data_IF_772029839291
#
_entry.id   IF_772029839291
#
_cell.length_a   1.000
_cell.length_b   1.000
_cell.length_c   1.000
_cell.angle_alpha   90.00
_cell.angle_beta   90.00
_cell.angle_gamma   90.00
#
_symmetry.space_group_name_H-M   'P 1'
#
loop_
_entity.id
_entity.type
_entity.pdbx_description
1 polymer ?
#
# COMPACT_ATOMS: atom_id res chain seq x y z
N UNK A 1 11.01 -0.60 -25.61
CA UNK A 1 11.79 0.44 -26.36
C UNK A 1 12.98 0.21 -25.34
N UNK A 2 14.23 0.46 -26.53
CA UNK A 2 15.24 -0.46 -26.11
C UNK A 2 16.07 0.92 -24.88
N UNK A 3 16.87 0.25 -24.22
CA UNK A 3 17.75 0.82 -22.95
C UNK A 3 18.79 1.22 -23.69
N UNK A 4 19.01 2.68 -23.65
CA UNK A 4 20.14 3.43 -24.25
C UNK A 4 21.58 3.41 -22.88
N UNK A 5 22.31 2.48 -23.37
CA UNK A 5 23.66 2.11 -22.72
C UNK A 5 24.56 3.56 -22.75
N UNK A 6 24.36 4.11 -21.37
CA UNK A 6 25.89 5.00 -21.23
C UNK A 6 27.11 4.27 -21.56
N UNK A 7 27.65 4.03 -22.40
CA UNK A 7 29.37 4.24 -22.83
C UNK A 7 30.06 4.99 -22.32
N UNK A 8 30.71 4.66 -21.36
CA UNK A 8 31.79 6.15 -20.57
C UNK A 8 32.84 5.21 -21.93
N UNK A 9 33.25 6.11 -22.87
CA UNK A 9 34.52 5.92 -24.07
C UNK A 9 35.80 6.53 -22.67
N UNK A 10 36.08 5.64 -22.36
CA UNK A 10 37.49 5.49 -21.83
C UNK A 10 38.36 5.22 -22.77
N UNK A 11 39.00 6.22 -23.64
CA UNK A 11 40.19 5.62 -24.86
C UNK A 11 41.59 5.28 -23.96
N UNK A 12 42.43 4.16 -24.66
CA UNK A 12 43.11 3.76 -23.65
C UNK A 12 44.27 4.43 -24.27
N UNK A 13 44.69 4.87 -23.39
CA UNK A 13 46.06 6.08 -23.86
C UNK A 13 47.42 4.73 -24.24
N UNK A 14 48.35 4.40 -25.35
CA UNK A 14 48.74 3.61 -25.11
C UNK A 14 50.19 4.75 -24.53
N UNK A 15 50.73 3.56 -23.76
CA UNK A 15 51.79 4.19 -23.16
C UNK A 15 53.20 3.88 -23.83
N UNK A 16 53.24 4.99 -24.88
CA UNK A 16 54.79 4.54 -25.08
C UNK A 16 56.15 5.08 -24.38
N UNK A 17 57.35 4.13 -24.14
CA UNK A 17 58.14 4.76 -23.17
C UNK A 17 58.68 5.91 -23.05
N UNK A 18 58.83 6.42 -21.89
CA UNK A 18 59.07 7.90 -21.27
C UNK A 18 61.20 7.87 -21.41
N UNK A 19 61.83 8.70 -22.21
CA UNK A 19 63.15 8.55 -22.48
C UNK A 19 63.37 10.16 -21.41
N UNK A 20 64.22 9.98 -20.77
CA UNK A 20 64.79 11.45 -19.95
C UNK A 20 65.48 12.84 -21.06
N UNK A 21 64.78 13.56 -21.05
CA UNK A 21 65.25 15.13 -21.62
C UNK A 21 64.28 15.93 -21.09
N UNK A 22 64.73 15.97 -19.34
CA UNK A 22 64.42 17.51 -18.81
C UNK A 22 64.88 18.45 -18.97
N UNK A 23 63.74 19.49 -19.78
CA UNK A 23 63.67 21.05 -19.76
C UNK A 23 62.41 20.95 -20.02
N UNK A 24 62.22 20.96 -21.60
CA UNK A 24 61.10 21.05 -21.64
C UNK A 24 59.40 20.59 -21.62
N UNK A 25 59.62 19.34 -20.58
CA UNK A 25 58.07 18.45 -20.13
C UNK A 25 57.53 19.70 -19.17
N UNK A 26 57.38 20.09 -18.36
CA UNK A 26 57.14 21.02 -17.27
C UNK A 26 56.33 22.39 -17.65
N UNK A 27 57.12 22.73 -19.27
CA UNK A 27 56.86 24.25 -20.10
C UNK A 27 55.33 23.39 -20.79
N UNK A 28 55.42 22.69 -21.75
CA UNK A 28 54.96 21.94 -22.87
C UNK A 28 54.10 21.29 -22.13
N UNK A 29 53.71 20.56 -20.93
CA UNK A 29 52.96 20.22 -20.04
C UNK A 29 51.84 21.35 -19.53
N UNK A 30 52.30 22.23 -18.87
CA UNK A 30 51.66 23.69 -18.23
C UNK A 30 51.13 24.39 -19.72
N UNK A 31 51.74 24.08 -20.92
CA UNK A 31 50.63 24.78 -22.21
C UNK A 31 50.13 23.88 -22.78
N UNK A 32 49.64 22.76 -22.26
CA UNK A 32 48.66 21.74 -23.07
C UNK A 32 47.61 21.80 -22.27
N UNK A 33 48.03 21.95 -20.91
CA UNK A 33 46.94 22.17 -19.75
C UNK A 33 45.96 23.56 -19.97
N UNK A 34 47.25 24.60 -20.55
CA UNK A 34 46.88 26.07 -20.95
C UNK A 34 45.49 25.68 -21.65
N UNK A 35 46.07 25.30 -22.92
CA UNK A 35 45.17 24.77 -24.44
C UNK A 35 43.83 23.92 -24.16
N UNK A 36 43.46 22.65 -22.97
CA UNK A 36 42.70 22.32 -22.79
C UNK A 36 41.83 23.06 -22.24
N UNK A 37 42.45 24.45 -20.84
CA UNK A 37 41.57 24.94 -20.19
C UNK A 37 40.69 26.41 -21.02
N UNK A 38 41.85 26.67 -22.37
CA UNK A 38 41.45 27.64 -23.43
C UNK A 38 40.00 27.03 -23.95
N UNK A 39 40.53 26.26 -24.42
CA UNK A 39 39.59 25.10 -24.93
C UNK A 39 38.69 24.83 -24.89
N UNK A 40 38.11 24.66 -23.57
CA UNK A 40 36.98 24.64 -22.04
C UNK A 40 36.21 25.39 -21.75
N UNK A 41 37.10 26.85 -21.97
CA UNK A 41 36.52 28.25 -21.52
C UNK A 41 35.72 28.49 -22.84
N UNK A 42 36.56 28.07 -24.48
CA UNK A 42 36.00 28.33 -25.60
C UNK A 42 34.93 27.22 -26.07
N UNK A 43 34.56 26.05 -25.57
CA UNK A 43 33.21 25.50 -25.78
C UNK A 43 32.34 26.09 -24.51
N UNK A 44 32.47 26.45 -23.51
CA UNK A 44 31.77 27.57 -22.71
C UNK A 44 31.66 28.56 -22.85
N UNK A 45 32.39 29.62 -23.79
CA UNK A 45 31.81 31.01 -24.30
C UNK A 45 31.21 30.45 -26.01
N UNK A 46 31.06 29.60 -26.40
CA UNK A 46 29.96 29.53 -27.27
C UNK A 46 29.14 28.69 -27.44
N UNK A 47 28.91 27.71 -25.97
CA UNK A 47 27.84 27.90 -25.56
C UNK A 47 26.96 28.76 -24.78
N UNK A 48 27.74 29.91 -24.24
CA UNK A 48 26.65 31.15 -23.51
C UNK A 48 26.01 31.89 -24.38
N UNK A 49 26.18 31.80 -26.08
CA UNK A 49 25.91 32.64 -27.36
C UNK A 49 24.61 32.12 -27.51
N UNK A 50 23.71 31.87 -26.51
CA UNK A 50 22.00 31.66 -26.70
C UNK A 50 21.30 32.44 -26.16
N UNK A 51 21.68 33.51 -26.69
CA UNK A 51 20.26 34.85 -26.20
C UNK A 51 19.67 34.68 -27.07
N UNK A 52 18.17 34.17 -26.58
CA UNK A 52 17.01 33.30 -27.44
C UNK A 52 16.15 33.30 -26.45
N UNK A 53 15.45 34.32 -26.28
CA UNK A 53 14.37 34.79 -24.96
C UNK A 53 13.01 33.82 -24.87
N UNK A 54 13.52 32.64 -25.78
CA UNK A 54 11.79 32.03 -26.22
C UNK A 54 12.10 30.43 -25.31
N UNK A 55 13.28 30.32 -24.14
CA UNK A 55 13.47 29.39 -23.59
C UNK A 55 12.77 29.85 -21.77
N UNK A 56 11.86 28.53 -21.67
CA UNK A 56 12.05 28.67 -20.18
C UNK A 56 12.40 28.23 -19.05
N UNK A 57 13.05 28.52 -17.73
CA UNK A 57 13.86 27.55 -17.45
C UNK A 57 13.39 26.34 -16.92
N UNK A 58 14.62 24.92 -16.31
CA UNK A 58 14.09 23.81 -15.88
C UNK A 58 12.81 24.00 -15.17
N UNK A 59 12.97 24.78 -14.09
CA UNK A 59 11.96 24.96 -12.80
C UNK A 59 10.91 25.60 -13.60
N UNK A 60 10.73 26.64 -14.51
CA UNK A 60 9.61 26.93 -15.66
C UNK A 60 8.23 25.71 -16.11
N UNK A 61 9.45 24.77 -16.72
CA UNK A 61 8.50 23.55 -17.46
C UNK A 61 8.16 22.91 -16.66
N UNK A 62 8.61 22.65 -15.40
CA UNK A 62 8.02 21.84 -13.94
C UNK A 62 6.64 22.22 -13.55
N UNK A 63 6.85 23.59 -13.40
CA UNK A 63 5.83 24.25 -13.68
C UNK A 63 4.71 24.16 -14.58
N UNK A 64 4.64 24.46 -15.82
CA UNK A 64 4.32 24.20 -16.61
C UNK A 64 3.88 23.00 -16.95
N UNK A 65 4.49 21.90 -16.49
CA UNK A 65 3.93 20.19 -16.96
C UNK A 65 2.96 20.32 -15.68
N UNK A 66 3.09 20.69 -14.83
CA UNK A 66 1.99 20.81 -13.49
C UNK A 66 0.43 21.12 -13.96
N UNK A 67 0.10 22.50 -14.58
CA UNK A 67 -0.24 23.27 -15.24
C UNK A 67 -0.88 22.49 -16.25
N UNK A 68 -0.46 21.46 -17.03
CA UNK A 68 -0.74 20.87 -17.98
C UNK A 68 -1.56 19.38 -17.51
N UNK A 69 -1.40 18.69 -16.52
CA UNK A 69 -1.80 17.53 -15.58
C UNK A 69 -2.85 18.04 -15.05
N UNK A 70 -3.27 19.23 -14.43
CA UNK A 70 -4.37 20.21 -14.08
C UNK A 70 -5.60 20.19 -15.10
N UNK A 71 -5.00 20.40 -16.25
CA UNK A 71 -5.87 20.65 -17.51
C UNK A 71 -6.38 19.65 -17.58
N UNK A 72 -5.41 18.55 -17.64
CA UNK A 72 -6.01 16.90 -18.07
C UNK A 72 -7.25 16.23 -17.13
N UNK A 73 -6.39 16.46 -15.46
CA UNK A 73 -7.74 16.50 -14.77
C UNK A 73 -9.19 17.19 -15.01
N UNK A 74 -9.05 18.40 -15.38
CA UNK A 74 -10.42 19.19 -15.73
C UNK A 74 -10.84 18.69 -16.70
N UNK A 75 -10.13 17.97 -17.89
CA UNK A 75 -10.83 17.65 -18.92
C UNK A 75 -11.71 16.39 -18.95
N UNK A 76 -10.93 15.30 -18.28
CA UNK A 76 -11.78 14.43 -17.60
C UNK A 76 -12.79 14.63 -16.56
N UNK A 77 -12.71 15.43 -15.74
CA UNK A 77 -13.64 15.74 -14.96
C UNK A 77 -15.14 16.40 -15.70
N UNK A 78 -14.86 16.92 -16.89
CA UNK A 78 -15.63 17.60 -17.69
C UNK A 78 -16.45 16.85 -18.67
N UNK A 79 -15.94 15.96 -18.87
CA UNK A 79 -15.95 15.01 -19.98
C UNK A 79 -15.70 13.25 -19.53
N UNK A 80 -15.26 12.85 -18.75
CA UNK A 80 -15.31 11.30 -18.99
C UNK A 80 -15.89 11.55 -17.64
N UNK A 81 -15.62 11.65 -16.32
CA UNK A 81 -16.75 11.41 -15.02
C UNK A 81 -18.28 11.61 -15.27
N UNK A 82 -18.81 12.46 -16.08
CA UNK A 82 -20.06 12.61 -16.03
C UNK A 82 -21.18 10.66 -16.90
N UNK A 83 -19.77 10.23 -17.58
CA UNK A 83 -20.08 8.96 -18.41
C UNK A 83 -20.24 7.72 -17.88
N UNK A 84 -19.11 8.25 -16.53
CA UNK A 84 -19.45 7.02 -15.00
C UNK A 84 -20.10 6.89 -14.27
N UNK A 85 -21.47 7.83 -14.28
CA UNK A 85 -23.27 7.28 -13.85
C UNK A 85 -23.83 6.69 -14.49
N UNK A 86 -23.38 6.17 -15.87
CA UNK A 86 -24.36 5.50 -16.77
C UNK A 86 -23.33 3.73 -15.78
N UNK A 87 -22.53 3.45 -15.20
CA UNK A 87 -22.52 2.48 -14.49
C UNK A 87 -22.80 2.40 -12.84
N UNK A 88 -23.22 3.41 -12.16
CA UNK A 88 -23.16 3.36 -11.21
C UNK A 88 -24.49 2.34 -10.90
N UNK A 89 -24.10 1.85 -9.72
CA UNK A 89 -25.44 0.75 -8.65
C UNK A 89 -26.00 1.17 -7.39
N UNK A 90 -27.25 1.66 -7.16
CA UNK A 90 -27.92 1.92 -5.49
C UNK A 90 -27.07 1.08 -5.08
N UNK A 91 -26.69 1.75 -3.75
CA UNK A 91 -26.48 0.62 -2.52
C UNK A 91 -28.05 -0.31 -1.71
N UNK A 92 -27.66 -1.59 -2.24
CA UNK A 92 -28.76 -2.54 -0.92
C UNK A 92 -28.31 -2.63 -0.06
N UNK A 93 -29.16 -2.50 0.79
CA UNK A 93 -28.21 -3.38 2.14
C UNK A 93 -28.78 -4.75 1.94
N UNK A 94 -27.62 -5.39 2.76
CA UNK A 94 -27.25 -6.92 3.17
C UNK A 94 -28.81 -7.45 3.30
N UNK A 95 -29.23 -8.58 2.97
CA UNK A 95 -30.22 -9.31 3.68
C UNK A 95 -29.95 -9.82 5.15
N UNK A 96 -31.05 -10.36 6.33
CA UNK A 96 -30.59 -10.61 7.48
C UNK A 96 -29.90 -12.14 7.15
N UNK A 97 -29.89 -13.04 6.03
CA UNK A 97 -29.58 -14.04 5.72
C UNK A 97 -27.80 -14.05 5.48
N UNK A 98 -28.00 -12.89 5.46
CA UNK A 98 -26.22 -12.30 4.96
C UNK A 98 -25.43 -11.94 6.23
N UNK A 99 -25.36 -12.70 7.08
CA UNK A 99 -24.15 -12.50 8.08
C UNK A 99 -23.06 -12.70 8.24
N UNK A 100 -22.28 -13.14 7.27
CA UNK A 100 -20.60 -12.92 7.16
C UNK A 100 -20.23 -11.75 6.65
N UNK A 101 -19.12 -11.25 7.27
CA UNK A 101 -18.56 -10.12 6.52
C UNK A 101 -17.36 -10.47 6.48
N UNK A 102 -16.88 -10.57 5.44
CA UNK A 102 -15.40 -10.28 4.88
C UNK A 102 -14.47 -9.21 4.37
N UNK A 103 -13.27 -9.46 5.21
CA UNK A 103 -12.71 -8.22 4.78
C UNK A 103 -11.37 -8.53 3.65
N UNK A 104 -11.31 -7.56 2.78
CA UNK A 104 -9.87 -7.79 1.67
C UNK A 104 -9.33 -6.64 1.99
N UNK A 105 -7.69 -6.81 1.81
CA UNK A 105 -6.52 -5.79 1.65
C UNK A 105 -6.50 -6.01 0.47
N UNK A 106 -6.16 -4.66 -0.29
CA UNK A 106 -5.47 -4.48 -2.20
C UNK A 106 -4.26 -3.45 -1.84
N UNK A 107 -3.29 -3.69 -2.27
CA UNK A 107 -2.29 -2.03 -2.24
C UNK A 107 -1.78 -1.77 -3.74
N UNK A 108 -3.29 -2.23 -4.77
CA UNK A 108 -3.13 -1.03 -5.73
C UNK A 108 -1.87 -1.17 -6.47
N UNK A 109 -1.25 -2.33 -7.66
CA UNK A 109 -0.26 -1.88 -8.07
C UNK A 109 1.47 -2.80 -7.77
N UNK A 110 0.98 -3.07 -6.36
CA UNK A 110 2.44 -3.01 -5.17
C UNK A 110 1.79 -4.84 -5.03
N UNK A 111 2.78 -5.87 -5.13
CA UNK A 111 2.49 -6.84 -4.67
C UNK A 111 2.90 -6.94 -3.11
N UNK A 112 1.85 -6.69 -2.07
CA UNK A 112 2.65 -7.07 -0.56
C UNK A 112 2.32 -8.17 0.04
N UNK A 113 2.70 -9.02 0.92
CA UNK A 113 3.00 -10.38 1.70
C UNK A 113 1.12 -9.85 2.21
N UNK A 114 1.15 -9.50 2.68
CA UNK A 114 -0.68 -9.16 3.83
C UNK A 114 -1.72 -9.01 2.57
N UNK A 115 -1.62 -8.76 1.70
CA UNK A 115 -2.65 -9.07 0.76
C UNK A 115 -3.46 -10.13 0.69
N UNK A 116 -2.82 -11.40 1.35
CA UNK A 116 -3.04 -13.12 0.66
C UNK A 116 -4.59 -12.85 2.30
N UNK A 117 -3.92 -12.23 3.26
CA UNK A 117 -4.96 -11.83 4.33
C UNK A 117 -6.21 -11.90 4.09
N UNK A 118 -7.19 -12.84 4.40
CA UNK A 118 -8.47 -12.33 4.97
C UNK A 118 -9.20 -12.61 6.26
N UNK A 119 -10.41 -11.85 6.68
CA UNK A 119 -10.78 -11.27 8.04
C UNK A 119 -11.97 -11.83 7.83
N UNK A 120 -12.67 -12.52 8.48
CA UNK A 120 -13.86 -12.88 8.60
C UNK A 120 -14.22 -12.13 10.06
N UNK A 121 -15.99 -11.72 10.18
CA UNK A 121 -16.55 -10.94 11.18
C UNK A 121 -17.79 -11.50 11.23
N UNK A 122 -18.37 -11.92 12.89
CA UNK A 122 -19.77 -12.30 12.31
C UNK A 122 -19.91 -11.84 13.86
N UNK A 123 -21.04 -11.40 13.32
CA UNK A 123 -22.44 -11.28 15.15
C UNK A 123 -23.06 -12.09 15.34
N UNK A 124 -22.61 -12.85 16.90
CA UNK A 124 -23.18 -13.93 17.16
C UNK A 124 -24.68 -13.77 17.55
N UNK A 125 -25.36 -12.96 18.04
CA UNK A 125 -26.56 -12.95 17.82
C UNK A 125 -27.69 -13.40 16.44
N UNK A 126 -26.93 -12.26 15.21
CA UNK A 126 -27.58 -13.29 14.22
C UNK A 126 -27.49 -14.45 13.37
N UNK A 127 -26.86 -15.58 14.60
CA UNK A 127 -26.52 -16.56 14.48
C UNK A 127 -27.85 -17.46 15.29
N UNK A 128 -28.55 -17.69 14.63
CA UNK A 128 -30.03 -18.20 15.20
C UNK A 128 -29.63 -19.51 15.93
N UNK A 129 -28.70 -19.50 17.16
CA UNK A 129 -28.63 -20.41 17.69
C UNK A 129 -28.99 -20.80 19.58
N UNK A 130 -29.37 -22.10 19.85
CA UNK A 130 -29.85 -21.73 21.41
C UNK A 130 -28.68 -21.43 22.19
N UNK A 131 -29.45 -20.84 23.39
CA UNK A 131 -28.40 -20.62 24.54
C UNK A 131 -27.15 -20.99 24.97
N UNK A 132 -27.66 -22.58 24.88
CA UNK A 132 -26.97 -23.79 25.28
C UNK A 132 -25.44 -23.66 23.99
N UNK A 133 -25.89 -23.77 23.15
CA UNK A 133 -25.27 -23.63 21.71
C UNK A 133 -23.99 -22.16 21.55
N UNK A 134 -25.16 -21.71 22.09
CA UNK A 134 -23.95 -19.95 21.88
C UNK A 134 -22.96 -20.03 23.07
N UNK A 135 -23.56 -20.82 24.10
CA UNK A 135 -22.44 -21.00 25.10
C UNK A 135 -21.33 -21.55 24.59
N UNK A 136 -21.21 -23.00 24.01
CA UNK A 136 -20.11 -23.95 23.62
C UNK A 136 -19.28 -22.98 22.71
N UNK A 137 -20.35 -22.57 21.79
CA UNK A 137 -19.89 -21.63 20.23
C UNK A 137 -18.44 -20.44 20.97
N UNK A 138 -19.17 -20.03 22.37
CA UNK A 138 -18.40 -18.71 22.74
C UNK A 138 -16.79 -19.48 23.53
N UNK A 139 -16.96 -20.44 24.10
CA UNK A 139 -16.09 -21.69 25.04
C UNK A 139 -14.79 -22.19 23.90
N UNK A 140 -15.54 -22.73 22.48
CA UNK A 140 -14.63 -22.89 21.55
C UNK A 140 -14.29 -21.83 21.00
N UNK A 141 -14.86 -20.61 20.53
CA UNK A 141 -14.07 -19.38 20.08
C UNK A 141 -12.43 -18.69 20.78
N UNK A 142 -12.66 -18.66 22.05
CA UNK A 142 -11.86 -18.48 23.11
C UNK A 142 -11.71 -17.11 22.75
N UNK A 143 -10.42 -16.92 22.35
CA UNK A 143 -9.97 -15.03 22.54
C UNK A 143 -10.39 -14.62 21.12
N UNK A 144 -11.27 -15.05 20.41
CA UNK A 144 -11.21 -14.85 19.60
C UNK A 144 -12.70 -13.78 19.46
N UNK A 145 -13.25 -14.54 20.41
CA UNK A 145 -14.89 -13.48 20.59
C UNK A 145 -14.73 -12.52 21.53
N UNK A 146 -15.08 -11.26 21.34
CA UNK A 146 -15.28 -10.03 22.13
C UNK A 146 -16.65 -10.06 22.62
N UNK A 147 -16.73 -9.88 24.31
CA UNK A 147 -17.81 -10.08 24.63
C UNK A 147 -18.84 -8.49 24.62
N UNK A 148 -17.83 -7.39 24.83
CA UNK A 148 -18.60 -6.02 24.47
C UNK A 148 -19.06 -5.76 23.36
N UNK A 149 -18.67 -6.25 22.35
CA UNK A 149 -19.22 -5.91 20.94
C UNK A 149 -20.02 -7.18 20.65
N UNK A 150 -20.01 -8.40 21.53
CA UNK A 150 -20.83 -9.51 20.52
C UNK A 150 -20.21 -9.78 18.79
N UNK A 151 -18.99 -10.01 18.34
CA UNK A 151 -18.32 -10.41 17.34
C UNK A 151 -17.54 -10.92 17.87
N UNK A 152 -17.60 -12.15 16.48
CA UNK A 152 -16.75 -13.53 16.53
C UNK A 152 -15.74 -13.02 15.31
N UNK A 153 -14.14 -12.85 15.43
CA UNK A 153 -13.51 -12.33 14.46
C UNK A 153 -12.66 -13.66 14.54
N UNK A 154 -12.21 -14.18 13.02
CA UNK A 154 -10.99 -14.71 12.18
C UNK A 154 -10.75 -13.63 11.39
N UNK A 155 -9.07 -14.53 11.37
CA UNK A 155 -8.39 -13.76 10.05
C UNK A 155 -7.53 -15.36 9.44
N UNK A 156 -6.90 -15.31 8.43
CA UNK A 156 -6.47 -16.50 7.69
C UNK A 156 -5.67 -15.84 7.15
N UNK A 157 -4.09 -16.33 6.82
CA UNK A 157 -3.11 -15.31 6.13
C UNK A 157 -2.16 -16.82 5.97
N UNK A 158 -2.42 -18.27 6.23
CA UNK A 158 -1.59 -19.41 5.98
C UNK A 158 -1.45 -20.01 4.09
N UNK A 159 -2.23 -19.35 3.53
CA UNK A 159 -2.85 -20.10 1.82
C UNK A 159 -2.14 -18.37 0.43
N UNK A 160 -1.19 -18.79 -0.04
CA UNK A 160 -0.88 -17.35 -0.75
C UNK A 160 -2.43 -16.55 -1.49
N UNK A 161 -2.64 -17.01 -1.96
CA UNK A 161 -4.15 -16.83 -2.71
C UNK A 161 -5.55 -16.73 -1.22
N UNK A 162 -6.09 -14.94 -1.55
CA UNK A 162 -7.10 -15.02 -0.72
C UNK A 162 -8.23 -15.65 -1.19
N UNK A 163 -8.74 -16.19 -2.14
CA UNK A 163 -9.69 -17.40 -2.52
C UNK A 163 -9.55 -18.81 -1.21
N UNK A 164 -8.44 -19.11 -1.35
CA UNK A 164 -7.77 -20.42 -0.45
C UNK A 164 -8.12 -19.69 0.99
N UNK A 165 -7.80 -18.63 1.78
CA UNK A 165 -8.12 -18.11 2.74
C UNK A 165 -9.76 -18.10 3.43
N UNK A 166 -9.88 -17.50 2.41
CA UNK A 166 -11.85 -17.12 2.65
C UNK A 166 -12.29 -18.81 2.66
N UNK A 167 -11.88 -19.65 1.71
CA UNK A 167 -12.55 -21.01 1.58
C UNK A 167 -12.34 -21.64 3.18
N UNK A 168 -10.59 -21.71 3.63
CA UNK A 168 -10.35 -22.34 4.79
C UNK A 168 -11.74 -21.57 6.26
N UNK A 169 -11.37 -20.45 6.27
CA UNK A 169 -12.09 -19.45 6.93
C UNK A 169 -13.87 -20.45 7.07
N UNK A 170 -14.37 -20.36 5.69
CA UNK A 170 -15.54 -21.11 6.10
C UNK A 170 -15.78 -22.05 6.18
N UNK A 171 -14.83 -23.05 6.15
CA UNK A 171 -14.72 -24.27 6.42
C UNK A 171 -14.36 -24.22 8.07
N UNK A 172 -13.74 -23.96 8.49
CA UNK A 172 -13.12 -23.50 9.76
C UNK A 172 -14.60 -23.29 11.11
N UNK A 173 -16.05 -22.20 10.09
CA UNK A 173 -16.36 -21.70 10.58
C UNK A 173 -18.00 -22.63 10.68
N UNK A 174 -17.64 -23.59 9.63
CA UNK A 174 -18.61 -24.68 9.11
C UNK A 174 -18.56 -25.55 10.60
N UNK A 175 -17.32 -25.90 10.69
CA UNK A 175 -16.48 -26.65 11.89
C UNK A 175 -17.21 -26.26 13.36
N UNK A 176 -16.88 -25.15 13.47
CA UNK A 176 -17.35 -24.54 15.12
C UNK A 176 -18.69 -24.47 15.13
N UNK A 177 -19.92 -24.23 14.04
CA UNK A 177 -20.64 -24.06 14.18
C UNK A 177 -21.16 -25.74 14.34
N UNK A 178 -20.80 -26.65 13.79
CA UNK A 178 -21.19 -28.35 13.73
C UNK A 178 -20.79 -28.50 15.01
N UNK A 179 -19.80 -28.25 15.70
CA UNK A 179 -19.26 -28.53 17.42
C UNK A 179 -20.31 -27.80 18.10
N UNK A 180 -20.60 -26.67 18.05
CA UNK A 180 -21.28 -26.11 18.65
C UNK A 180 -22.87 -26.91 18.69
N UNK A 181 -23.56 -27.20 17.80
CA UNK A 181 -24.97 -27.76 17.68
C UNK A 181 -24.47 -29.61 18.62
N UNK A 182 -23.60 -29.99 18.45
CA UNK A 182 -23.16 -31.14 19.05
C UNK A 182 -23.77 -31.49 20.66
N UNK A 183 -24.75 -32.37 20.56
CA UNK A 183 -25.31 -31.96 22.05
C UNK A 183 -24.65 -33.25 22.95
N UNK A 184 -23.59 -33.71 22.66
CA UNK A 184 -22.90 -35.07 23.07
C UNK A 184 -22.13 -34.00 24.68
N UNK A 185 -21.74 -33.34 24.43
CA UNK A 185 -20.95 -32.05 25.09
C UNK A 185 -21.41 -30.62 25.24
N UNK A 186 -22.25 -30.20 25.81
CA UNK A 186 -22.14 -29.21 26.26
C UNK A 186 -21.96 -28.05 27.03
N UNK A 187 -20.63 -27.74 27.58
CA UNK A 187 -19.78 -27.56 28.61
C UNK A 187 -20.28 -26.18 29.36
N UNK A 188 -21.64 -26.83 29.79
CA UNK A 188 -22.24 -25.77 30.72
C UNK A 188 -21.66 -25.62 32.17
N UNK A 189 -20.67 -26.76 32.61
CA UNK A 189 -19.65 -26.74 34.08
C UNK A 189 -18.59 -25.40 33.72
N UNK A 190 -18.27 -25.24 32.37
CA UNK A 190 -17.18 -24.32 32.29
C UNK A 190 -17.39 -22.75 32.17
N UNK A 191 -17.30 -21.87 32.86
CA UNK A 191 -17.61 -20.67 32.54
C UNK A 191 -17.06 -19.65 31.56
N UNK A 192 -17.47 -18.86 30.96
CA UNK A 192 -17.12 -18.13 29.64
C UNK A 192 -16.03 -17.24 30.41
N UNK A 193 -14.48 -17.42 29.82
CA UNK A 193 -13.89 -16.49 29.85
C UNK A 193 -13.63 -15.10 29.27
N UNK A 194 -13.29 -14.66 29.87
CA UNK A 194 -12.83 -12.75 29.28
C UNK A 194 -11.98 -11.82 29.66
N UNK A 195 -11.32 -13.04 29.79
CA UNK A 195 -9.80 -11.99 30.30
C UNK A 195 -9.26 -11.90 29.74
N UNK A 196 -9.06 -12.07 28.25
CA UNK A 196 -8.30 -11.43 27.20
C UNK A 196 -8.68 -10.06 26.63
N UNK A 197 -10.26 -9.96 27.23
CA UNK A 197 -10.66 -8.30 26.58
C UNK A 197 -10.85 -7.11 27.90
N UNK A 198 -9.67 -6.69 27.65
CA UNK A 198 -9.67 -5.55 28.17
C UNK A 198 -10.48 -3.88 27.66
N UNK A 199 -11.48 -3.76 29.07
CA UNK A 199 -12.79 -2.82 28.89
C UNK A 199 -12.09 -1.75 29.34
N UNK A 200 -12.15 -0.45 27.70
CA UNK A 200 -11.90 0.64 28.10
C UNK A 200 -13.04 1.45 29.11
N UNK A 201 -12.64 2.23 30.13
CA UNK A 201 -13.49 3.01 30.79
C UNK A 201 -13.83 4.37 29.92
N UNK A 202 -15.26 4.73 29.50
CA UNK A 202 -15.47 6.19 28.78
C UNK A 202 -16.18 6.86 29.73
N UNK A 203 -15.34 7.44 30.16
CA UNK A 203 -15.78 8.91 30.85
C UNK A 203 -16.96 10.01 30.02
N UNK A 204 -18.18 10.39 30.67
CA UNK A 204 -18.90 10.80 30.19
C UNK A 204 -19.15 12.25 30.96
N UNK A 205 -19.35 13.68 30.45
CA UNK A 205 -19.64 14.74 31.13
C UNK A 205 -20.55 14.24 32.39
N UNK A 206 -20.54 14.84 33.61
CA UNK A 206 -21.70 14.73 34.10
C UNK A 206 -22.88 15.78 33.74
N UNK A 207 -23.93 15.14 34.03
CA UNK A 207 -25.35 15.56 33.73
C UNK A 207 -25.16 16.87 34.62
N UNK A 208 -25.17 16.96 36.09
CA UNK A 208 -25.19 17.64 37.30
C UNK A 208 -24.46 18.84 36.23
N UNK A 209 -23.70 19.20 35.82
CA UNK A 209 -22.54 20.20 35.56
C UNK A 209 -23.55 21.02 34.53
N UNK A 210 -24.17 20.19 33.78
CA UNK A 210 -25.11 21.22 32.55
C UNK A 210 -25.45 22.00 33.19
N UNK A 211 -25.43 22.98 33.20
CA UNK A 211 -26.18 24.38 33.61
C UNK A 211 -26.87 24.87 32.65
#
# INVERSE_FOLDING_TARGET
MPKKNFFFYFKRLELSTFTKNEVNDKTVAKEKVSKIRQNHREYRKKDTKMDEHYGITSLGHIYLNEHREIREYYRKTAWELPTLSKFSIPYEPPEKSQVLKFRYTSYFGEKHPAESKVTLEILLNNLALTPTERHKLIILAGPRYNPLTDILKFSCELFPYRIQNKKYLNEQLYKLIKEAKDTSDTFEDIPQDFRHVKSKRRLVFPKEWIK
#
